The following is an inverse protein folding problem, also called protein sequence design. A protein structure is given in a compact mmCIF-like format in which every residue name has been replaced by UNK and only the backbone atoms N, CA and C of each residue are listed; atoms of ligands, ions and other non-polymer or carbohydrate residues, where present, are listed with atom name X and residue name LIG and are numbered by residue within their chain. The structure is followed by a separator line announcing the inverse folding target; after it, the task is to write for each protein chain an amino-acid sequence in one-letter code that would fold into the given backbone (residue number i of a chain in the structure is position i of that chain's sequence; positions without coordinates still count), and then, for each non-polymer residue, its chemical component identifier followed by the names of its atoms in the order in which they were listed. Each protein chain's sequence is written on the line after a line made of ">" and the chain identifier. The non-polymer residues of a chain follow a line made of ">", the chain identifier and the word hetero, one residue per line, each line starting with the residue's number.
data_IF_772219393874
#
_entry.id   IF_772219393874
#
_cell.length_a   1.000
_cell.length_b   1.000
_cell.length_c   1.000
_cell.angle_alpha   90.00
_cell.angle_beta   90.00
_cell.angle_gamma   90.00
#
_symmetry.space_group_name_H-M   'P 1'
#
loop_
_entity.id
_entity.type
_entity.pdbx_description
1 polymer ?
#
# COMPACT_ATOMS: atom_id res chain seq x y z
N UNK A 1 36.04 5.04 17.34
CA UNK A 1 35.08 4.29 17.48
C UNK A 1 34.07 4.77 18.01
N UNK A 2 32.63 4.44 17.18
CA UNK A 2 31.01 4.74 17.85
C UNK A 2 30.42 3.53 18.66
N UNK A 3 30.18 3.58 19.68
CA UNK A 3 29.67 2.60 20.61
C UNK A 3 28.25 2.72 20.39
N UNK A 4 27.93 1.64 19.41
CA UNK A 4 26.32 1.58 19.26
C UNK A 4 26.01 0.08 19.72
N UNK A 5 24.74 0.12 20.99
CA UNK A 5 24.06 -1.08 20.68
C UNK A 5 23.01 -1.66 20.72
N UNK A 6 22.69 -2.53 19.24
CA UNK A 6 21.80 -2.85 18.92
C UNK A 6 20.79 -3.38 19.58
N UNK A 7 19.69 -2.58 19.73
CA UNK A 7 18.60 -3.22 20.66
C UNK A 7 17.46 -4.05 20.08
N UNK A 8 16.89 -3.32 18.76
CA UNK A 8 16.01 -4.38 18.42
C UNK A 8 16.01 -4.23 16.36
N UNK A 9 15.58 -5.08 15.66
CA UNK A 9 15.14 -4.96 14.34
C UNK A 9 13.94 -5.23 14.26
N UNK A 10 13.90 -4.13 12.81
CA UNK A 10 12.58 -4.23 13.15
C UNK A 10 11.50 -3.82 11.56
N UNK A 11 10.91 -4.45 10.46
CA UNK A 11 10.05 -4.04 9.54
C UNK A 11 9.62 -2.11 9.57
N UNK A 12 9.54 -1.52 8.59
CA UNK A 12 9.10 -0.12 8.37
C UNK A 12 7.69 0.06 8.50
N UNK A 13 7.22 -1.15 8.14
CA UNK A 13 5.44 -0.76 8.70
C UNK A 13 5.37 -1.07 9.58
N UNK A 14 6.06 -1.98 10.55
CA UNK A 14 5.81 -1.82 12.28
C UNK A 14 6.58 -0.86 13.14
N UNK A 15 7.55 0.06 12.18
CA UNK A 15 7.64 1.09 12.74
C UNK A 15 6.46 2.53 12.81
N UNK A 16 6.14 2.41 11.33
CA UNK A 16 4.84 2.95 11.06
C UNK A 16 3.56 2.70 12.10
N UNK A 17 3.18 2.07 12.64
CA UNK A 17 2.24 1.15 13.49
C UNK A 17 2.79 2.15 14.94
N UNK A 18 3.97 1.66 15.34
CA UNK A 18 4.84 2.31 16.42
C UNK A 18 4.66 3.96 16.81
N UNK A 19 5.31 4.43 15.47
CA UNK A 19 4.85 6.26 15.41
C UNK A 19 3.96 6.55 15.42
N UNK A 20 2.68 5.80 14.79
CA UNK A 20 1.16 6.46 14.99
C UNK A 20 0.82 5.60 16.46
N UNK A 21 1.02 4.81 16.98
CA UNK A 21 0.34 4.32 18.33
C UNK A 21 1.01 5.43 19.61
N UNK A 22 2.25 5.52 19.22
CA UNK A 22 2.72 6.49 20.15
C UNK A 22 1.89 8.07 20.35
N UNK A 23 1.34 8.61 19.33
CA UNK A 23 0.50 9.85 19.26
C UNK A 23 -1.09 9.35 19.64
N UNK A 24 -1.36 8.22 19.15
CA UNK A 24 -2.76 7.66 19.18
C UNK A 24 -3.08 5.68 19.51
N UNK A 25 -3.39 6.13 20.79
CA UNK A 25 -3.61 4.29 21.51
C UNK A 25 -4.23 3.51 20.62
N UNK A 26 -5.37 4.17 19.87
CA UNK A 26 -6.22 3.32 19.02
C UNK A 26 -5.59 2.63 17.91
N UNK A 27 -4.64 2.88 17.61
CA UNK A 27 -3.55 2.48 16.71
C UNK A 27 -3.61 0.79 16.91
N UNK A 28 -3.83 0.28 15.93
CA UNK A 28 -3.62 -1.74 16.31
C UNK A 28 -3.04 -1.75 14.46
N UNK A 29 -3.30 -0.66 13.40
CA UNK A 29 -2.36 -1.32 12.44
C UNK A 29 -1.70 -0.80 12.05
N UNK A 30 -0.28 -0.80 11.63
CA UNK A 30 0.45 -0.04 10.06
C UNK A 30 0.37 -0.40 8.97
N UNK A 31 0.25 0.09 8.32
CA UNK A 31 -0.15 0.46 6.45
C UNK A 31 1.18 1.49 5.70
N UNK A 32 1.80 0.43 4.92
CA UNK A 32 2.83 0.82 3.80
C UNK A 32 1.71 0.99 2.03
N UNK A 33 1.50 2.17 1.89
CA UNK A 33 1.23 2.30 0.26
C UNK A 33 1.68 3.23 -0.66
N UNK A 34 2.94 2.70 -1.30
CA UNK A 34 3.98 3.99 -1.44
C UNK A 34 4.30 3.03 -2.54
N UNK A 35 5.82 3.31 -2.70
CA UNK A 35 6.11 2.08 -3.74
C UNK A 35 5.92 0.39 -4.26
N UNK A 36 6.04 -0.10 -2.71
CA UNK A 36 5.61 -1.06 -2.30
C UNK A 36 4.47 -0.98 -1.61
N UNK A 37 3.99 -2.33 -1.13
CA UNK A 37 2.52 -2.00 0.43
C UNK A 37 3.66 -3.15 1.14
N UNK A 38 2.49 -2.79 2.12
CA UNK A 38 2.91 -3.75 3.31
C UNK A 38 2.06 -4.29 4.53
N UNK A 39 2.15 -4.84 5.48
CA UNK A 39 0.52 -4.77 6.60
C UNK A 39 1.42 -5.28 7.54
N UNK A 40 1.22 -4.55 8.75
CA UNK A 40 1.22 -5.41 10.25
C UNK A 40 0.00 -4.66 10.98
N UNK A 41 -0.18 -5.68 12.22
CA UNK A 41 -1.03 -5.37 12.78
C UNK A 41 -0.91 -6.03 14.27
N UNK A 42 -1.88 -5.77 15.28
CA UNK A 42 -1.76 -6.24 16.21
C UNK A 42 -2.52 -7.02 16.58
N UNK A 43 -1.87 -8.33 17.03
CA UNK A 43 -2.58 -10.11 17.61
C UNK A 43 -2.34 -10.04 18.59
N UNK A 44 -3.55 -11.24 19.27
CA UNK A 44 -3.53 -11.55 20.30
C UNK A 44 -2.60 -12.93 20.23
N UNK A 45 -1.60 -12.85 21.15
CA UNK A 45 -0.90 -14.07 21.13
C UNK A 45 -1.21 -15.55 21.80
N UNK A 46 -2.35 -16.16 21.83
CA UNK A 46 -3.32 -16.78 21.90
C UNK A 46 -3.77 -17.33 21.03
N UNK A 47 -3.69 -16.40 19.56
CA UNK A 47 -3.98 -16.68 17.98
C UNK A 47 -2.53 -17.10 17.55
N UNK A 48 -1.79 -16.91 17.97
CA UNK A 48 0.14 -17.23 17.14
C UNK A 48 0.33 -18.25 17.56
N UNK A 49 -0.14 -19.64 16.88
CA UNK A 49 0.18 -21.03 17.35
C UNK A 49 2.02 -21.34 17.40
N UNK A 50 2.58 -20.51 16.23
CA UNK A 50 4.06 -20.62 16.06
C UNK A 50 4.26 -20.01 17.20
N UNK A 51 4.84 -19.15 18.06
CA UNK A 51 4.70 -18.52 19.21
C UNK A 51 5.59 -18.80 20.44
N UNK A 52 6.91 -19.74 20.18
CA UNK A 52 7.46 -20.01 21.09
C UNK A 52 8.01 -19.53 22.39
N UNK A 53 7.74 -17.94 22.15
CA UNK A 53 8.22 -17.51 23.29
C UNK A 53 7.81 -17.76 24.59
N UNK A 54 8.21 -17.20 26.04
CA UNK A 54 7.66 -16.65 27.39
C UNK A 54 7.64 -15.42 27.40
N UNK A 55 6.48 -15.55 27.54
CA UNK A 55 6.12 -13.65 27.52
C UNK A 55 4.99 -13.55 28.44
N UNK A 56 4.60 -12.20 29.50
CA UNK A 56 3.56 -11.89 30.11
C UNK A 56 2.52 -10.91 29.13
N UNK A 57 2.90 -10.79 27.84
CA UNK A 57 2.27 -9.84 27.20
C UNK A 57 0.91 -10.41 26.90
N UNK A 58 0.07 -9.64 26.30
CA UNK A 58 -1.38 -10.40 25.76
C UNK A 58 -1.34 -10.11 24.27
N UNK A 59 -0.39 -9.27 23.65
CA UNK A 59 -0.47 -8.91 22.43
C UNK A 59 1.03 -9.08 21.97
N UNK A 60 1.07 -9.30 20.32
CA UNK A 60 2.19 -9.35 19.41
C UNK A 60 1.95 -8.54 18.08
N UNK A 61 2.77 -8.16 17.70
CA UNK A 61 2.65 -7.59 16.46
C UNK A 61 2.92 -8.24 15.19
N UNK A 62 2.23 -8.59 14.40
CA UNK A 62 2.19 -9.39 13.16
C UNK A 62 2.57 -8.74 12.08
N UNK A 63 3.98 -8.49 11.36
CA UNK A 63 4.24 -7.96 9.86
C UNK A 63 4.02 -8.80 9.23
N UNK A 64 2.53 -8.60 8.43
CA UNK A 64 1.68 -9.61 7.26
C UNK A 64 2.82 -10.33 6.30
N UNK A 65 3.11 -9.53 5.75
CA UNK A 65 4.10 -9.38 4.47
C UNK A 65 2.99 -10.11 3.42
N UNK A 66 2.39 -9.53 4.19
CA UNK A 66 1.15 -9.51 2.33
C UNK A 66 1.01 -9.12 0.93
N UNK A 67 2.31 -8.70 0.62
CA UNK A 67 2.38 -8.29 -0.96
C UNK A 67 2.47 -9.42 -1.12
N UNK A 68 2.73 -10.64 -0.69
CA UNK A 68 2.21 -12.38 -1.70
C UNK A 68 1.08 -12.84 -1.06
N UNK A 69 0.07 -12.40 -1.16
CA UNK A 69 -1.33 -12.68 -1.42
C UNK A 69 -1.48 -13.27 -2.20
N UNK A 70 -2.20 -14.35 -2.70
CA UNK A 70 -2.33 -14.46 -4.17
C UNK A 70 -1.29 -15.18 -4.86
N UNK A 71 -0.48 -15.33 -4.20
CA UNK A 71 1.01 -15.97 -5.29
C UNK A 71 0.65 -17.38 -5.20
N UNK A 72 -0.20 -18.34 -4.40
CA UNK A 72 -0.44 -19.35 -4.80
C UNK A 72 -2.24 -19.39 -5.53
N UNK A 73 -2.41 -18.97 -6.13
CA UNK A 73 -3.68 -18.86 -6.92
C UNK A 73 -4.94 -18.74 -6.47
N UNK A 74 -4.82 -17.98 -4.81
CA UNK A 74 -6.40 -17.48 -4.31
C UNK A 74 -6.38 -16.06 -4.85
N UNK A 75 -6.18 -15.11 -5.43
CA UNK A 75 -6.10 -14.11 -6.41
C UNK A 75 -6.79 -13.99 -7.98
N UNK A 76 -6.75 -15.48 -8.43
CA UNK A 76 -6.73 -15.56 -9.76
C UNK A 76 -8.21 -15.21 -10.50
N UNK A 77 -8.86 -14.73 -9.87
CA UNK A 77 -9.99 -14.55 -10.29
C UNK A 77 -10.39 -12.88 -10.04
N UNK A 78 -9.50 -12.11 -9.44
CA UNK A 78 -9.41 -10.86 -10.20
C UNK A 78 -8.05 -10.48 -10.54
N UNK A 79 -7.46 -11.42 -11.11
CA UNK A 79 -6.25 -11.14 -11.74
C UNK A 79 -6.63 -10.58 -13.56
N UNK A 80 -6.75 -9.88 -13.70
CA UNK A 80 -6.82 -9.61 -15.89
C UNK A 80 -5.12 -10.17 -16.36
N UNK A 81 -5.67 -10.03 -17.87
CA UNK A 81 -4.69 -10.24 -18.54
C UNK A 81 -3.12 -9.26 -18.54
N UNK A 82 -3.62 -7.75 -17.85
CA UNK A 82 -2.35 -7.14 -17.91
C UNK A 82 -1.87 -7.64 -16.20
N UNK A 83 -2.50 -8.03 -15.25
CA UNK A 83 -1.84 -8.13 -14.22
C UNK A 83 -1.27 -9.11 -14.36
N UNK A 84 -1.49 -10.34 -15.41
CA UNK A 84 -0.45 -11.40 -15.48
C UNK A 84 0.59 -11.01 -16.31
N UNK A 85 0.51 -10.30 -17.34
CA UNK A 85 1.50 -9.54 -18.08
C UNK A 85 2.71 -8.74 -17.27
N UNK A 86 1.96 -7.98 -16.29
CA UNK A 86 3.22 -7.18 -15.70
C UNK A 86 3.83 -8.25 -14.67
N UNK A 87 3.19 -9.25 -13.86
CA UNK A 87 3.36 -10.20 -13.12
C UNK A 87 4.91 -10.94 -14.39
N UNK A 88 4.22 -11.45 -15.03
CA UNK A 88 5.56 -12.58 -16.46
C UNK A 88 6.17 -11.53 -16.84
N UNK A 89 6.86 -10.22 -16.66
CA UNK A 89 7.53 -9.13 -16.89
C UNK A 89 8.44 -8.58 -15.97
N UNK A 90 7.67 -9.24 -14.78
CA UNK A 90 8.64 -8.72 -13.65
C UNK A 90 9.72 -9.94 -12.90
N UNK A 91 10.85 -9.29 -12.29
CA UNK A 91 12.10 -9.56 -11.89
C UNK A 91 11.67 -10.93 -11.05
N UNK A 92 10.28 -10.91 -9.81
CA UNK A 92 9.55 -12.30 -8.89
C UNK A 92 8.69 -12.44 -9.87
N UNK A 93 8.54 -13.52 -10.63
CA UNK A 93 7.45 -14.15 -11.77
C UNK A 93 7.01 -14.89 -10.71
N UNK A 94 5.49 -14.80 -10.42
CA UNK A 94 4.39 -15.43 -9.53
C UNK A 94 4.65 -15.70 -8.14
N UNK A 95 5.34 -14.02 -7.84
CA UNK A 95 5.51 -13.36 -6.84
C UNK A 95 5.00 -12.12 -6.01
N UNK A 96 4.86 -11.57 -5.10
CA UNK A 96 4.51 -10.37 -4.68
C UNK A 96 3.08 -9.95 -5.17
N UNK A 97 1.74 -10.88 -5.79
CA UNK A 97 0.81 -10.63 -6.91
C UNK A 97 -0.11 -9.96 -6.21
N UNK A 98 -0.14 -9.88 -4.51
CA UNK A 98 -1.09 -8.43 -4.47
C UNK A 98 -0.46 -7.16 -4.63
N UNK A 99 0.93 -7.06 -4.38
CA UNK A 99 1.88 -5.95 -4.33
C UNK A 99 1.64 -5.39 -5.95
N UNK A 100 2.02 -6.21 -7.16
CA UNK A 100 1.44 -6.14 -8.16
C UNK A 100 0.26 -5.16 -8.41
N UNK A 101 -0.64 -5.71 -7.62
CA UNK A 101 -2.08 -5.26 -8.23
C UNK A 101 -2.54 -3.42 -7.57
N UNK A 102 -1.87 -3.46 -6.64
CA UNK A 102 -2.01 -2.26 -5.60
C UNK A 102 -1.10 -1.08 -5.56
N UNK A 103 0.31 -1.39 -5.90
CA UNK A 103 1.68 -0.26 -5.16
C UNK A 103 1.67 0.33 -6.40
N UNK A 104 2.91 1.53 -6.11
CA UNK A 104 3.09 2.73 -6.89
C UNK A 104 3.86 2.09 -8.13
N UNK A 105 4.58 1.24 -8.22
CA UNK A 105 5.65 0.60 -8.91
C UNK A 105 4.55 0.42 -9.97
N UNK A 106 3.85 -0.51 -9.95
CA UNK A 106 3.25 -1.53 -11.17
C UNK A 106 1.84 -0.62 -11.50
N UNK A 107 1.36 0.40 -10.97
CA UNK A 107 0.06 0.89 -11.52
C UNK A 107 -0.25 1.29 -12.47
N UNK A 108 1.35 2.16 -12.71
CA UNK A 108 1.36 3.01 -14.08
C UNK A 108 1.70 2.49 -15.23
N UNK A 109 2.34 0.60 -14.61
CA UNK A 109 2.73 0.08 -15.69
C UNK A 109 1.06 -0.93 -15.80
N UNK A 110 0.52 -1.09 -15.14
CA UNK A 110 -0.91 -1.29 -15.99
C UNK A 110 -1.55 -0.72 -16.46
N UNK A 111 -1.72 1.05 -16.20
CA UNK A 111 -2.20 1.97 -17.44
C UNK A 111 -1.50 1.54 -18.83
N UNK A 112 -0.29 2.09 -18.94
CA UNK A 112 0.85 1.91 -20.00
C UNK A 112 0.00 0.39 -20.71
N UNK A 113 -0.07 -0.51 -20.34
CA UNK A 113 -0.15 -2.03 -20.71
C UNK A 113 -1.71 -1.63 -21.38
N UNK A 114 -2.86 -1.00 -20.84
CA UNK A 114 -3.85 -1.47 -21.17
C UNK A 114 -4.17 0.04 -22.34
N UNK A 115 -3.16 1.01 -22.32
CA UNK A 115 -3.11 2.14 -23.27
C UNK A 115 -2.29 1.10 -24.91
N UNK A 116 -1.30 0.66 -24.37
CA UNK A 116 -0.67 0.05 -25.59
C UNK A 116 -1.75 -1.16 -26.49
N UNK A 117 -2.64 -1.88 -25.43
CA UNK A 117 -3.68 -2.78 -26.07
C UNK A 117 -4.61 -1.95 -26.77
N UNK A 118 -5.30 -0.71 -26.43
CA UNK A 118 -6.04 -0.17 -26.92
C UNK A 118 -5.14 0.42 -28.72
N UNK A 119 -4.24 1.14 -28.40
CA UNK A 119 -3.48 1.70 -29.62
C UNK A 119 -3.42 0.74 -30.86
N UNK A 120 -2.73 -0.67 -30.26
CA UNK A 120 -2.62 -1.61 -31.17
C UNK A 120 -4.25 -1.90 -31.91
N UNK A 121 -5.43 -1.71 -31.22
CA UNK A 121 -6.58 -2.21 -31.62
C UNK A 121 -6.87 -1.31 -32.63
N UNK A 122 -5.73 0.19 -32.68
CA UNK A 122 -6.79 1.38 -33.30
C UNK A 122 -7.61 2.27 -32.74
N UNK A 123 -7.95 1.73 -31.02
CA UNK A 123 -9.03 2.57 -30.42
C UNK A 123 -8.17 4.09 -29.82
N UNK A 124 -7.16 4.18 -29.62
CA UNK A 124 -6.44 5.02 -28.93
C UNK A 124 -5.46 5.40 -29.70
N UNK A 125 -5.04 7.08 -29.29
CA UNK A 125 -3.98 8.05 -30.42
C UNK A 125 -3.79 7.45 -32.02
N UNK A 126 -4.88 7.28 -32.11
CA UNK A 126 -5.14 6.57 -34.05
C UNK A 126 -3.97 5.64 -34.40
N UNK A 127 -3.85 4.66 -33.54
CA UNK A 127 -2.93 3.61 -33.84
C UNK A 127 -1.46 3.34 -33.48
N UNK A 128 -0.81 4.51 -33.02
CA UNK A 128 0.84 5.13 -33.22
C UNK A 128 1.05 5.64 -31.76
N UNK A 129 1.64 4.99 -31.54
CA UNK A 129 2.87 4.97 -30.14
C UNK A 129 4.12 5.74 -30.57
N UNK A 130 4.86 6.02 -29.60
CA UNK A 130 6.26 6.15 -28.88
C UNK A 130 7.03 5.24 -28.44
N UNK A 131 8.49 5.36 -28.35
CA UNK A 131 9.33 4.17 -27.73
C UNK A 131 9.69 4.79 -26.46
N UNK A 132 9.20 6.33 -25.89
CA UNK A 132 9.14 6.61 -24.49
C UNK A 132 8.17 5.78 -24.01
N UNK A 133 6.80 5.42 -24.55
CA UNK A 133 5.64 4.87 -24.28
C UNK A 133 5.50 3.78 -24.11
N UNK A 134 6.38 2.97 -25.18
CA UNK A 134 6.82 1.41 -25.35
C UNK A 134 7.80 1.48 -24.28
N UNK A 135 8.41 1.79 -23.49
CA UNK A 135 9.06 1.34 -22.06
C UNK A 135 8.56 1.23 -21.01
N UNK A 136 8.81 0.19 -20.44
CA UNK A 136 8.14 -0.66 -19.35
C UNK A 136 8.63 0.63 -18.46
N UNK A 137 7.96 0.42 -17.16
CA UNK A 137 8.02 1.42 -16.09
C UNK A 137 8.00 3.14 -16.75
N UNK A 138 7.95 3.16 -17.81
CA UNK A 138 7.87 5.49 -17.93
C UNK A 138 7.10 6.01 -17.71
N UNK A 139 5.40 5.19 -17.73
CA UNK A 139 4.27 5.82 -16.72
C UNK A 139 4.50 5.47 -15.26
N UNK A 140 4.33 6.41 -14.75
CA UNK A 140 4.67 6.55 -13.04
C UNK A 140 3.57 6.73 -12.59
N UNK A 141 3.11 6.10 -11.46
CA UNK A 141 2.10 6.50 -10.33
C UNK A 141 1.77 7.89 -10.19
N UNK A 142 2.61 8.55 -10.12
CA UNK A 142 3.18 9.96 -10.05
C UNK A 142 1.90 10.77 -11.03
N UNK A 143 2.29 10.09 -12.24
CA UNK A 143 1.27 10.49 -13.39
C UNK A 143 -0.24 10.64 -13.40
N UNK A 144 -0.42 9.17 -12.92
CA UNK A 144 -2.01 9.23 -12.53
C UNK A 144 -2.20 9.89 -11.09
N UNK A 145 -1.86 10.41 -9.94
CA UNK A 145 -2.05 11.32 -9.19
C UNK A 145 -2.35 12.81 -9.88
N UNK A 146 -1.43 12.63 -10.41
CA UNK A 146 -1.62 14.41 -11.57
C UNK A 146 -2.53 14.41 -12.30
N UNK A 147 -2.75 13.36 -12.93
CA UNK A 147 -4.19 13.18 -14.02
C UNK A 147 -5.40 13.07 -13.33
N UNK A 148 -5.65 12.46 -12.00
CA UNK A 148 -6.62 12.67 -11.34
C UNK A 148 -6.85 13.65 -10.22
N UNK A 149 -5.56 14.70 -10.32
CA UNK A 149 -5.82 15.86 -9.69
C UNK A 149 -6.41 17.35 -10.28
N UNK A 150 -6.38 16.82 -11.93
CA UNK A 150 -7.13 18.55 -12.49
C UNK A 150 -8.57 18.32 -12.65
N UNK A 151 -9.75 19.06 -12.55
CA UNK A 151 -10.73 19.11 -13.10
C UNK A 151 -11.25 18.44 -14.17
N UNK A 152 -12.90 17.28 -14.13
CA UNK A 152 -13.12 17.27 -15.10
C UNK A 152 -13.28 18.36 -16.52
N UNK A 153 -12.91 18.06 -17.72
CA UNK A 153 -12.70 18.76 -19.00
C UNK A 153 -10.95 19.49 -19.00
N UNK A 154 -10.46 19.57 -18.21
CA UNK A 154 -8.86 20.28 -18.02
C UNK A 154 -8.42 19.12 -18.41
N UNK A 155 -6.84 19.33 -18.97
CA UNK A 155 -5.93 18.33 -19.85
C UNK A 155 -4.35 19.01 -19.36
N UNK A 156 -4.19 20.19 -18.99
CA UNK A 156 -2.92 20.86 -18.58
C UNK A 156 -2.01 19.85 -18.18
N UNK A 157 -2.41 19.34 -16.88
CA UNK A 157 -1.03 17.96 -16.23
C UNK A 157 -1.03 17.02 -17.42
N UNK A 158 -2.24 16.66 -17.88
CA UNK A 158 -1.96 15.48 -19.06
C UNK A 158 -1.51 15.59 -20.00
N UNK A 159 -1.98 16.38 -20.81
CA UNK A 159 -0.86 17.10 -22.32
C UNK A 159 0.17 17.06 -22.03
N UNK A 160 0.83 17.84 -20.53
CA UNK A 160 2.74 17.93 -20.38
C UNK A 160 2.66 16.71 -20.10
N UNK A 161 2.46 15.39 -19.27
CA UNK A 161 3.11 14.26 -19.01
C UNK A 161 2.55 13.85 -20.82
N UNK A 162 1.78 13.64 -21.34
CA UNK A 162 1.75 12.75 -23.21
C UNK A 162 2.89 13.44 -23.91
N UNK A 163 2.97 14.77 -23.77
CA UNK A 163 4.37 15.64 -24.46
C UNK A 163 5.89 14.76 -23.93
N UNK A 164 5.79 14.47 -22.67
CA UNK A 164 6.70 14.01 -21.69
C UNK A 164 7.19 12.84 -21.99
N UNK A 165 6.17 12.20 -22.82
CA UNK A 165 6.36 10.67 -23.15
C UNK A 165 5.91 10.50 -24.89
N UNK A 166 6.35 11.90 -25.38
CA UNK A 166 6.23 11.38 -26.82
C UNK A 166 4.93 11.22 -27.48
N UNK A 167 3.76 11.32 -26.80
CA UNK A 167 2.46 10.82 -26.96
C UNK A 167 1.52 12.66 -27.17
N UNK A 168 2.08 13.37 -27.60
CA UNK A 168 1.05 14.54 -27.55
C UNK A 168 0.41 14.87 -28.67
N UNK A 169 0.02 14.01 -29.61
CA UNK A 169 -0.71 13.70 -30.42
C UNK A 169 -2.08 13.59 -30.33
N UNK A 170 -2.25 12.81 -29.09
CA UNK A 170 -3.60 12.14 -28.56
C UNK A 170 -4.27 13.52 -28.88
N UNK A 171 -5.98 13.15 -29.00
CA UNK A 171 -6.98 14.13 -29.12
C UNK A 171 -7.50 13.81 -27.73
N UNK A 172 -8.77 14.95 -27.46
CA UNK A 172 -9.60 15.14 -26.39
C UNK A 172 -10.32 13.67 -25.89
N UNK A 173 -10.52 12.75 -27.50
CA UNK A 173 -11.24 11.70 -26.82
C UNK A 173 -9.96 10.58 -26.23
N UNK A 174 -8.71 10.72 -26.81
CA UNK A 174 -7.85 9.95 -25.48
C UNK A 174 -8.08 10.61 -24.16
N UNK A 175 -7.62 11.71 -24.22
CA UNK A 175 -7.58 12.25 -22.49
C UNK A 175 -8.90 11.56 -22.02
N UNK A 176 -10.04 11.95 -22.09
CA UNK A 176 -11.35 11.24 -21.48
C UNK A 176 -10.85 9.24 -21.29
N UNK A 177 -10.23 8.76 -22.28
CA UNK A 177 -10.37 7.46 -21.93
C UNK A 177 -8.88 6.99 -21.27
N UNK A 178 -7.89 8.08 -21.57
CA UNK A 178 -6.62 7.70 -20.42
C UNK A 178 -7.34 8.05 -18.80
N UNK A 179 -7.73 9.57 -18.68
CA UNK A 179 -8.33 9.38 -17.12
C UNK A 179 -9.40 8.20 -16.48
N UNK A 180 -10.24 7.85 -17.21
CA UNK A 180 -11.09 6.53 -17.13
C UNK A 180 -10.12 5.21 -17.03
N UNK A 181 -9.31 5.12 -17.55
CA UNK A 181 -8.30 3.83 -17.13
C UNK A 181 -7.53 3.91 -15.75
N UNK A 182 -6.77 5.45 -15.56
CA UNK A 182 -6.14 5.80 -14.97
C UNK A 182 -7.23 5.73 -13.37
N UNK A 183 -8.30 5.95 -13.29
CA UNK A 183 -9.30 6.14 -12.06
C UNK A 183 -10.02 5.32 -12.01
N UNK A 184 -9.90 3.60 -13.12
CA UNK A 184 -10.14 2.43 -12.88
C UNK A 184 -9.70 1.77 -11.98
N UNK A 185 -7.97 2.12 -12.26
CA UNK A 185 -6.64 1.00 -11.72
C UNK A 185 -6.78 1.77 -10.49
N UNK A 186 -6.75 3.14 -10.27
CA UNK A 186 -7.54 4.17 -8.87
C UNK A 186 -8.29 3.31 -7.93
N UNK A 187 -9.66 3.33 -8.35
CA UNK A 187 -10.48 2.85 -8.01
C UNK A 187 -10.47 1.11 -7.18
N UNK A 188 -9.65 0.23 -8.21
CA UNK A 188 -9.79 -1.28 -7.96
C UNK A 188 -8.36 -1.28 -6.96
N UNK A 189 -7.55 -0.64 -7.07
CA UNK A 189 -6.21 -0.64 -5.79
C UNK A 189 -7.09 -0.28 -4.41
N UNK A 190 -7.39 0.98 -4.55
CA UNK A 190 -7.79 1.74 -2.70
C UNK A 190 -9.08 0.58 -3.01
N UNK A 191 -10.09 -0.25 -3.37
CA UNK A 191 -10.85 -1.24 -3.00
C UNK A 191 -9.49 -2.72 -2.63
N UNK A 192 -9.34 -3.58 -3.47
CA UNK A 192 -8.26 -4.16 -2.79
C UNK A 192 -7.34 -4.01 -1.60
N UNK A 193 -6.65 -2.50 -1.15
CA UNK A 193 -6.54 -2.13 -0.14
C UNK A 193 -7.08 -2.06 0.98
N UNK A 194 -8.29 -1.85 0.66
CA UNK A 194 -9.66 -1.62 1.81
C UNK A 194 -10.19 -2.98 2.39
N UNK A 195 -10.16 -4.11 1.28
CA UNK A 195 -10.48 -5.51 1.91
C UNK A 195 -9.82 -5.57 3.19
N UNK A 196 -8.45 -6.16 2.52
CA UNK A 196 -7.29 -6.39 3.55
C UNK A 196 -7.38 -5.63 4.95
N UNK A 197 -7.57 -4.67 4.78
CA UNK A 197 -8.19 -3.35 6.19
C UNK A 197 -8.78 -3.64 6.46
N UNK A 198 -10.48 -3.98 5.90
CA UNK A 198 -11.59 -4.88 6.71
C UNK A 198 -11.76 -6.03 7.03
N UNK A 199 -10.83 -6.80 6.45
CA UNK A 199 -10.22 -8.09 7.17
C UNK A 199 -9.91 -8.33 8.43
N UNK A 200 -8.63 -6.93 8.83
CA UNK A 200 -7.78 -7.20 9.83
C UNK A 200 -8.73 -6.57 11.20
N UNK A 201 -9.20 -5.40 11.17
CA UNK A 201 -10.29 -4.52 11.64
C UNK A 201 -11.13 -5.80 12.34
N UNK A 202 -11.94 -6.92 11.38
CA UNK A 202 -12.69 -6.97 11.95
C UNK A 202 -12.59 -8.49 12.10
N UNK A 203 -11.16 -9.23 12.20
CA UNK A 203 -10.52 -10.10 12.96
C UNK A 203 -10.26 -9.67 14.14
N UNK A 204 -9.35 -8.45 14.23
CA UNK A 204 -9.29 -7.98 16.02
C UNK A 204 -10.00 -7.80 16.82
N UNK A 205 -11.27 -7.62 16.29
CA UNK A 205 -11.93 -7.26 17.60
C UNK A 205 -11.56 -6.20 18.27
N UNK A 206 -11.23 -4.76 17.77
CA UNK A 206 -10.82 -3.70 18.34
C UNK A 206 -11.77 -2.71 18.23
N UNK A 207 -12.18 -1.73 18.95
CA UNK A 207 -13.23 -1.03 18.86
C UNK A 207 -12.99 0.30 20.07
N UNK A 208 -12.42 1.54 19.62
CA UNK A 208 -11.91 2.11 17.99
C UNK A 208 -10.49 1.43 17.40
N UNK A 209 -10.90 1.35 16.14
CA UNK A 209 -9.60 0.88 15.16
C UNK A 209 -8.65 2.38 14.43
N UNK A 210 -7.56 2.65 15.05
CA UNK A 210 -6.92 3.65 14.05
C UNK A 210 -6.06 2.60 13.13
N UNK A 211 -5.61 3.04 12.01
CA UNK A 211 -4.98 2.69 10.77
C UNK A 211 -3.98 3.86 10.53
N UNK A 212 -2.66 3.43 11.10
CA UNK A 212 -1.28 4.14 11.02
C UNK A 212 -0.88 4.47 9.25
N UNK A 213 -1.38 5.29 8.25
CA UNK A 213 -0.75 4.71 6.97
C UNK A 213 0.52 5.39 7.15
N UNK A 214 1.34 4.93 6.06
CA UNK A 214 2.44 6.14 5.47
C UNK A 214 2.73 5.31 3.54
N UNK A 215 3.64 5.98 3.19
CA UNK A 215 3.80 5.83 1.72
C UNK A 215 3.27 6.98 0.37
N UNK A 216 4.14 6.98 -0.54
CA UNK A 216 4.04 7.90 -1.41
C UNK A 216 2.55 8.20 -2.07
N UNK A 217 1.90 7.07 -2.60
CA UNK A 217 0.41 6.73 -3.28
C UNK A 217 -0.77 6.97 -2.22
N UNK A 218 -0.27 7.39 -0.91
CA UNK A 218 -1.87 7.54 -0.29
C UNK A 218 -1.54 8.93 0.15
N UNK A 219 -0.23 9.21 0.25
CA UNK A 219 0.14 10.99 0.90
C UNK A 219 -0.09 11.51 -0.56
N UNK A 220 -0.06 11.47 -1.63
CA UNK A 220 -0.04 12.71 -3.16
C UNK A 220 -1.63 11.81 -3.85
N UNK A 221 -1.68 10.92 -3.74
CA UNK A 221 -2.97 10.54 -4.77
C UNK A 221 -4.15 11.37 -4.19
N UNK A 222 -5.15 12.29 -4.80
CA UNK A 222 -6.19 13.02 -4.38
C UNK A 222 -7.16 12.61 -3.98
N UNK A 223 -7.39 11.11 -4.41
CA UNK A 223 -8.80 10.57 -4.32
C UNK A 223 -8.24 9.28 -3.26
N UNK A 224 -7.40 8.43 -3.14
CA UNK A 224 -6.96 7.54 -2.73
C UNK A 224 -7.38 7.34 -1.30
N UNK A 225 -7.06 8.22 0.25
CA UNK A 225 -7.56 7.80 0.85
C UNK A 225 -9.15 8.48 1.01
N UNK A 226 -9.99 8.97 -0.02
CA UNK A 226 -11.58 8.57 0.56
C UNK A 226 -11.92 7.87 -0.01
N UNK A 227 -11.44 7.22 -1.11
CA UNK A 227 -12.24 6.00 -1.49
C UNK A 227 -11.47 4.36 -0.63
N UNK A 228 -10.41 4.52 -0.08
CA UNK A 228 -10.17 3.84 1.44
C UNK A 228 -11.11 4.02 2.27
N UNK A 229 -11.61 5.20 2.92
CA UNK A 229 -12.68 5.24 3.64
C UNK A 229 -13.94 5.07 3.43
N UNK A 230 -14.24 5.55 2.34
CA UNK A 230 -15.68 4.32 1.85
C UNK A 230 -15.83 2.92 1.43
N UNK A 231 -14.48 2.56 0.81
CA UNK A 231 -14.56 1.05 0.58
C UNK A 231 -14.63 0.23 2.21
N UNK A 232 -13.95 0.62 3.31
CA UNK A 232 -13.98 0.46 4.75
C UNK A 232 -14.88 0.75 5.14
N UNK A 233 -15.93 1.91 5.30
CA UNK A 233 -16.55 2.02 5.78
C UNK A 233 -17.79 1.30 5.18
N UNK A 234 -17.79 0.83 4.41
CA UNK A 234 -19.05 0.14 3.45
C UNK A 234 -18.57 -1.13 3.71
N UNK A 235 -17.96 -2.14 4.33
CA UNK A 235 -17.66 -3.45 4.53
C UNK A 235 -17.06 -3.76 5.91
N UNK A 236 -16.67 -2.79 6.41
CA UNK A 236 -16.57 -3.02 8.31
C UNK A 236 -17.71 -3.95 9.18
N UNK A 237 -17.77 -4.34 9.93
CA UNK A 237 -18.47 -4.81 10.84
C UNK A 237 -19.06 -3.87 11.85
N UNK A 238 -20.54 -3.86 11.16
CA UNK A 238 -21.50 -2.66 11.86
C UNK A 238 -21.21 -2.38 13.78
N UNK A 239 -21.04 -0.71 13.60
CA UNK A 239 -20.63 -0.40 14.81
C UNK A 239 -19.47 -0.31 15.47
N UNK A 240 -18.15 -0.65 14.46
CA UNK A 240 -16.65 -0.90 14.55
C UNK A 240 -16.73 0.88 14.09
N UNK A 241 -15.68 1.51 15.12
CA UNK A 241 -15.39 2.98 14.61
C UNK A 241 -14.21 2.50 13.89
N UNK A 242 -13.58 3.74 12.90
CA UNK A 242 -11.79 3.35 12.27
C UNK A 242 -11.93 4.34 11.75
N UNK A 243 -10.38 5.20 11.80
CA UNK A 243 -10.04 6.67 11.09
C UNK A 243 -8.34 5.45 10.58
N UNK A 244 -8.41 6.28 9.43
CA UNK A 244 -6.95 6.28 8.88
C UNK A 244 -5.98 7.84 9.82
N UNK A 245 -4.82 7.93 9.25
CA UNK A 245 -4.15 8.59 10.23
C UNK A 245 -2.91 8.06 10.09
N UNK A 246 -2.04 9.65 9.02
CA UNK A 246 -0.95 9.24 8.89
C UNK A 246 -0.01 9.45 9.70
N UNK A 247 0.90 8.27 9.35
CA UNK A 247 2.16 7.96 10.43
C UNK A 247 3.30 8.66 9.17
N UNK A 248 3.89 9.20 10.38
CA UNK A 248 5.05 10.44 9.92
C UNK A 248 6.46 9.51 10.49
N UNK A 249 7.27 9.53 9.44
CA UNK A 249 8.82 8.56 9.94
C UNK A 249 8.72 7.76 11.06
N UNK A 250 8.05 7.01 9.95
CA UNK A 250 7.47 4.88 10.39
C UNK A 250 9.41 4.54 10.86
N UNK A 251 10.16 4.35 10.15
CA UNK A 251 11.40 4.28 9.75
C UNK A 251 12.37 4.82 10.89
N UNK A 252 12.34 6.25 11.25
CA UNK A 252 12.96 6.87 12.05
C UNK A 252 12.50 6.82 13.71
N UNK A 253 11.72 7.49 13.82
CA UNK A 253 10.75 7.36 14.94
C UNK A 253 9.93 6.44 15.63
N UNK A 254 9.91 5.36 14.46
CA UNK A 254 9.28 3.86 14.87
C UNK A 254 10.42 3.37 15.44
N UNK A 255 11.22 3.12 14.96
CA UNK A 255 12.46 2.35 15.55
C UNK A 255 12.76 2.92 16.75
N UNK A 256 13.16 4.09 16.68
CA UNK A 256 13.66 4.86 18.08
C UNK A 256 12.51 4.41 19.39
N UNK A 257 10.97 4.31 19.19
CA UNK A 257 9.98 3.83 19.90
C UNK A 257 10.26 2.30 20.25
N UNK A 258 10.55 1.56 19.09
CA UNK A 258 10.50 0.35 19.35
C UNK A 258 11.95 -0.34 20.27
N UNK A 259 12.90 0.26 20.04
CA UNK A 259 14.55 0.31 20.56
C UNK A 259 13.91 0.69 21.86
N UNK A 260 13.12 2.12 22.44
CA UNK A 260 13.10 2.54 23.87
C UNK A 260 11.91 1.36 24.39
N UNK A 261 11.47 0.69 23.83
CA UNK A 261 10.43 -0.37 24.69
C UNK A 261 11.00 -1.63 24.74
N UNK A 262 12.06 -1.96 23.65
CA UNK A 262 13.00 -3.23 23.77
C UNK A 262 13.76 -3.06 25.24
N UNK A 263 14.09 -2.09 25.19
CA UNK A 263 15.30 -1.74 26.60
C UNK A 263 14.82 -1.85 27.75
N UNK A 264 13.14 -1.46 27.82
CA UNK A 264 12.54 -1.52 29.32
C UNK A 264 12.29 -2.39 29.07
N UNK A 265 11.73 -3.28 28.44
CA UNK A 265 11.29 -4.89 28.81
C UNK A 265 12.58 -5.72 28.91
N UNK A 266 13.36 -5.32 28.67
CA UNK A 266 14.91 -6.49 29.28
C UNK A 266 15.10 -5.74 30.62
N UNK A 267 14.93 -4.64 31.21
CA UNK A 267 15.25 -4.23 32.33
C UNK A 267 14.23 -4.57 33.67
N UNK A 268 12.78 -4.34 33.18
CA UNK A 268 11.47 -5.28 33.46
C UNK A 268 12.14 -6.77 33.63
N UNK A 269 12.10 -7.78 32.82
CA UNK A 269 12.53 -8.97 32.88
C UNK A 269 13.83 -9.10 33.96
N UNK A 270 15.14 -8.69 33.63
CA UNK A 270 16.17 -8.90 34.60
C UNK A 270 15.60 -8.76 36.19
N UNK A 271 14.76 -7.05 36.25
CA UNK A 271 14.27 -6.67 37.82
C UNK A 271 13.30 -7.74 38.40
N UNK A 272 12.23 -8.55 37.40
CA UNK A 272 11.67 -10.06 37.97
C UNK A 272 12.55 -10.79 38.20
N UNK A 273 13.45 -11.49 37.61
CA UNK A 273 14.18 -12.74 37.50
C UNK A 273 15.73 -12.17 39.12
N UNK A 274 15.59 -11.37 39.37
CA UNK A 274 16.14 -10.68 40.65
C UNK A 274 15.43 -10.54 41.76
N UNK A 275 14.15 -10.90 41.59
CA UNK A 275 13.71 -11.03 43.18
C UNK A 275 13.84 -12.39 44.32
N UNK A 276 14.12 -12.28 45.02
CA UNK A 276 14.37 -13.59 45.53
C UNK A 276 13.22 -14.43 45.82
#
# INVERSE_FOLDING_TARGET
>A
DIKVDVCAVLNDTVGTLMACAWKNQTCKIGLIIGTGTNTCYVEKIENVEMFEGKTNKSYVIINTENPAFGDDGKLEFVLTEFDKEVDSNSINKGQQIYEKMISGMYLGELVRLIVLKLIKENEMFGGTSSDLFNTQYLFETKYMSDIESEEAGKWEKMYTILMGLDMGHGNEQDFVNLRYIVEALSRRAAALVSACMVTLINKMDFNPVTIGVDGTLYKLHPNFRRMMLEYIGKFVKKGIKFELMLSEDGSGRGAALVAAAAIRARSEQLAATSKP
#
